data_IF_956293727901
#
_entry.id   IF_956293727901
#
_cell.length_a   1.000
_cell.length_b   1.000
_cell.length_c   1.000
_cell.angle_alpha   90.00
_cell.angle_beta   90.00
_cell.angle_gamma   90.00
#
_symmetry.space_group_name_H-M   'P 1'
#
loop_
_entity.id
_entity.type
_entity.pdbx_description
1 polymer ?
#
# COMPACT_ATOMS: atom_id res chain seq x y z
N UNK A 1 0.52 11.26 4.38
CA UNK A 1 0.95 12.34 3.69
C UNK A 1 2.13 12.42 2.63
N UNK A 2 3.32 12.63 3.21
CA UNK A 2 4.61 12.64 2.61
C UNK A 2 4.90 12.39 1.40
N UNK A 3 4.41 10.72 1.02
CA UNK A 3 4.48 9.77 -0.52
C UNK A 3 3.34 10.55 -1.18
N UNK A 4 2.44 11.12 -0.71
CA UNK A 4 1.20 11.81 -1.83
C UNK A 4 1.81 13.03 -2.61
N UNK A 5 2.22 14.07 -1.47
CA UNK A 5 3.32 14.42 -2.03
C UNK A 5 3.82 14.66 -2.56
N UNK A 6 5.09 13.87 -2.77
CA UNK A 6 5.52 13.95 -3.37
C UNK A 6 5.27 12.97 -4.75
N UNK A 7 4.50 12.09 -4.73
CA UNK A 7 3.51 11.52 -6.43
C UNK A 7 3.32 13.06 -6.75
N UNK A 8 2.37 13.96 -6.43
CA UNK A 8 1.61 15.23 -7.10
C UNK A 8 2.77 15.94 -7.33
N UNK A 9 3.85 16.05 -6.76
CA UNK A 9 5.01 17.15 -7.29
C UNK A 9 5.38 16.40 -8.89
N UNK A 10 5.63 15.21 -8.66
CA UNK A 10 6.01 14.44 -10.21
C UNK A 10 4.95 14.97 -11.32
N UNK A 11 3.58 15.51 -11.16
CA UNK A 11 2.80 15.69 -11.74
C UNK A 11 2.61 17.22 -11.85
N UNK A 12 3.41 18.13 -11.04
CA UNK A 12 3.08 19.62 -11.21
C UNK A 12 2.21 20.32 -10.38
N UNK A 13 1.76 19.14 -9.72
CA UNK A 13 -0.13 19.47 -8.97
C UNK A 13 -0.14 19.58 -7.58
N UNK A 14 1.15 20.18 -7.06
CA UNK A 14 1.46 20.25 -5.32
C UNK A 14 0.04 20.89 -4.66
N UNK A 15 -1.04 21.60 -4.86
CA UNK A 15 -2.22 21.90 -4.54
C UNK A 15 -3.25 21.13 -4.49
N UNK A 16 -3.30 20.31 -5.65
CA UNK A 16 -4.26 18.47 -5.40
C UNK A 16 -3.85 17.77 -4.25
N UNK A 17 -2.54 17.83 -4.41
CA UNK A 17 -1.65 16.94 -3.42
C UNK A 17 -1.82 17.10 -2.04
N UNK A 18 -1.66 18.58 -1.63
CA UNK A 18 -1.98 18.79 -0.50
C UNK A 18 -3.47 18.62 0.20
N UNK A 19 -4.31 18.79 -0.63
CA UNK A 19 -5.95 18.42 -0.63
C UNK A 19 -5.89 16.61 -0.26
N UNK A 20 -5.73 16.09 -1.64
CA UNK A 20 -5.44 14.51 -1.04
C UNK A 20 -5.03 13.97 -0.33
N UNK A 21 -4.09 14.65 0.40
CA UNK A 21 -2.86 14.33 1.64
C UNK A 21 -4.02 14.71 2.68
N UNK A 22 -4.50 15.60 2.82
CA UNK A 22 -5.62 16.00 4.22
C UNK A 22 -6.61 14.93 3.74
N UNK A 23 -7.19 14.83 2.60
CA UNK A 23 -8.30 13.70 3.02
C UNK A 23 -7.97 12.45 3.26
N UNK A 24 -6.94 11.81 2.79
CA UNK A 24 -6.22 10.77 2.63
C UNK A 24 -5.85 10.41 4.62
N UNK A 25 -5.28 11.39 4.93
CA UNK A 25 -4.50 11.47 6.35
C UNK A 25 -6.07 11.08 7.32
N UNK A 26 -7.21 11.35 6.97
CA UNK A 26 -7.81 10.99 8.02
C UNK A 26 -9.30 10.52 7.66
N UNK A 27 -9.23 9.67 6.50
CA UNK A 27 -10.35 9.07 5.89
C UNK A 27 -10.52 7.41 7.00
N UNK A 28 -11.81 7.37 6.98
CA UNK A 28 -12.54 6.54 8.19
C UNK A 28 -11.74 5.35 8.27
N UNK A 29 -11.09 4.86 7.47
CA UNK A 29 -10.76 3.01 7.46
C UNK A 29 -9.08 3.31 7.80
N UNK A 30 -8.20 4.63 7.21
CA UNK A 30 -6.45 4.64 7.56
C UNK A 30 -6.87 4.80 9.32
N UNK A 31 -7.45 6.11 9.55
CA UNK A 31 -7.81 6.62 10.73
C UNK A 31 -7.79 5.00 11.89
N UNK A 32 -9.12 4.33 11.29
CA UNK A 32 -9.78 3.34 12.37
C UNK A 32 -8.32 2.07 12.67
N UNK A 33 -6.88 2.29 12.25
CA UNK A 33 -5.56 1.67 11.63
C UNK A 33 -4.46 2.48 12.40
N UNK A 34 -4.44 3.57 12.20
CA UNK A 34 -3.40 4.22 12.36
C UNK A 34 -4.18 5.42 13.53
N UNK A 35 -5.00 5.35 14.48
CA UNK A 35 -5.33 6.45 15.35
C UNK A 35 -3.96 6.12 16.31
N UNK A 36 -4.05 6.40 18.08
CA UNK A 36 -3.68 6.88 18.88
C UNK A 36 -3.66 5.45 19.42
N UNK A 37 -2.91 4.53 19.91
CA UNK A 37 -3.07 3.04 20.74
C UNK A 37 -3.59 2.10 19.68
N UNK A 38 -3.61 2.45 18.47
CA UNK A 38 -3.66 1.12 17.57
C UNK A 38 -1.87 1.04 17.39
N UNK A 39 -1.45 0.09 17.95
CA UNK A 39 0.26 -0.33 18.33
C UNK A 39 -0.21 -1.52 16.99
N UNK A 40 0.07 -1.37 15.38
CA UNK A 40 0.31 -2.32 14.52
C UNK A 40 0.89 -1.96 13.34
N UNK A 41 1.22 -3.35 12.75
CA UNK A 41 1.90 -2.66 11.40
C UNK A 41 1.59 -1.30 10.40
N UNK A 42 0.47 -1.46 10.49
CA UNK A 42 -0.62 -0.12 9.66
C UNK A 42 0.29 0.78 9.23
N UNK A 43 0.31 1.86 10.50
CA UNK A 43 1.25 2.51 10.50
C UNK A 43 2.07 2.70 9.77
N UNK A 44 2.35 1.82 8.89
CA UNK A 44 3.98 2.07 7.41
C UNK A 44 3.28 1.39 6.81
N UNK A 45 2.25 0.33 6.30
CA UNK A 45 2.11 -0.51 5.72
C UNK A 45 1.96 0.28 4.02
N UNK A 46 0.79 1.44 4.61
CA UNK A 46 -0.12 2.27 3.52
C UNK A 46 1.18 3.22 3.20
N UNK A 47 2.14 3.83 3.95
CA UNK A 47 3.05 4.81 3.94
C UNK A 47 4.16 4.21 2.60
N UNK A 48 4.92 3.14 2.85
CA UNK A 48 5.75 2.50 2.48
C UNK A 48 5.13 1.75 0.68
N UNK A 49 4.16 1.69 1.36
CA UNK A 49 3.72 0.98 -0.45
C UNK A 49 3.56 2.20 -1.25
N UNK A 50 3.18 3.65 -0.90
CA UNK A 50 2.95 4.89 -1.56
C UNK A 50 3.93 5.89 -1.85
N UNK A 51 5.55 5.29 -0.45
CA UNK A 51 6.61 5.81 -1.18
C UNK A 51 7.24 4.70 -2.23
N UNK A 52 6.81 3.81 -2.62
CA UNK A 52 7.07 2.49 -3.46
C UNK A 52 6.43 2.69 -4.77
N UNK A 53 5.54 3.46 -5.02
CA UNK A 53 4.14 3.71 -5.96
C UNK A 53 5.19 4.97 -7.08
N UNK A 54 5.45 6.15 -5.49
CA UNK A 54 6.43 7.52 -6.16
C UNK A 54 7.52 6.67 -6.87
N UNK A 55 8.32 6.26 -6.32
CA UNK A 55 9.23 5.62 -6.28
C UNK A 55 9.50 5.32 -8.14
N UNK A 56 8.52 4.32 -8.53
CA UNK A 56 8.43 4.08 -9.65
C UNK A 56 7.81 4.76 -11.01
N UNK A 57 6.66 5.90 -10.19
CA UNK A 57 6.61 7.00 -10.81
C UNK A 57 7.75 8.09 -11.51
N UNK A 58 7.98 8.24 -10.46
CA UNK A 58 9.52 9.07 -10.79
C UNK A 58 10.55 8.49 -11.74
N UNK A 59 10.76 7.36 -11.87
CA UNK A 59 11.38 6.85 -13.18
C UNK A 59 11.10 6.48 -14.00
N UNK A 60 9.39 6.83 -14.03
CA UNK A 60 9.20 6.64 -15.34
C UNK A 60 8.65 7.82 -15.97
N UNK A 61 8.57 8.90 -15.07
CA UNK A 61 8.61 10.17 -15.64
C UNK A 61 9.98 11.09 -15.96
N UNK A 62 11.06 10.74 -15.03
CA UNK A 62 11.83 11.70 -14.98
C UNK A 62 13.03 10.79 -15.68
N UNK A 63 13.36 9.68 -15.06
CA UNK A 63 14.42 8.63 -15.46
C UNK A 63 15.44 8.71 -14.66
N UNK A 64 15.30 8.90 -13.55
CA UNK A 64 16.09 9.17 -11.96
C UNK A 64 16.82 8.03 -11.67
N UNK A 65 18.49 7.87 -12.54
CA UNK A 65 18.98 6.45 -11.75
C UNK A 65 18.84 6.74 -10.00
N UNK A 66 19.06 8.22 -9.15
CA UNK A 66 18.94 8.01 -7.91
C UNK A 66 17.93 7.58 -7.17
N UNK A 67 16.58 7.87 -8.08
CA UNK A 67 15.38 6.76 -7.38
C UNK A 67 15.46 5.28 -7.60
N UNK A 68 16.40 4.69 -8.15
CA UNK A 68 16.81 2.91 -7.86
C UNK A 68 17.29 3.09 -6.82
N UNK A 69 18.14 4.02 -5.94
CA UNK A 69 18.22 3.34 -4.27
C UNK A 69 17.24 3.57 -3.63
N UNK A 70 16.25 4.55 -3.85
CA UNK A 70 14.91 4.77 -2.83
C UNK A 70 14.08 3.87 -3.12
N UNK A 71 13.58 2.80 -4.69
CA UNK A 71 12.77 1.98 -4.64
C UNK A 71 13.55 0.63 -3.91
N UNK A 72 14.63 0.71 -3.91
CA UNK A 72 15.40 -0.66 -3.44
C UNK A 72 14.84 -0.77 -1.90
N UNK A 73 15.51 0.70 -1.27
CA UNK A 73 15.40 0.33 0.20
C UNK A 73 13.80 0.76 0.84
N UNK A 74 12.76 1.09 0.27
CA UNK A 74 11.87 1.00 0.68
C UNK A 74 10.98 -0.04 -0.35
N UNK A 75 11.51 -1.43 -0.32
CA UNK A 75 10.94 -2.13 -0.73
C UNK A 75 11.47 -2.99 0.31
N UNK A 76 12.90 -3.56 0.38
CA UNK A 76 13.87 -3.84 1.48
C UNK A 76 13.01 -3.59 2.71
N UNK A 77 12.69 -2.33 2.95
CA UNK A 77 12.59 -1.90 4.69
C UNK A 77 10.72 -2.33 4.81
N UNK A 78 9.90 -2.25 3.75
CA UNK A 78 8.40 -2.83 3.52
C UNK A 78 8.46 -4.14 3.88
N UNK A 79 9.10 -4.89 2.95
CA UNK A 79 9.29 -6.55 3.18
C UNK A 79 9.90 -6.65 4.67
N UNK A 80 10.91 -6.17 5.04
CA UNK A 80 11.09 -6.62 6.66
C UNK A 80 9.79 -6.22 7.74
N UNK A 81 9.18 -4.90 7.64
CA UNK A 81 8.20 -4.27 8.52
C UNK A 81 6.94 -5.32 8.39
N UNK A 82 6.66 -5.19 7.30
CA UNK A 82 5.34 -6.52 7.14
C UNK A 82 5.32 -7.39 5.80
N UNK A 83 6.06 -8.70 6.15
CA UNK A 83 6.15 -9.86 5.23
C UNK A 83 5.33 -10.12 4.10
N UNK A 84 4.01 -9.83 4.89
CA UNK A 84 2.83 -10.34 3.70
C UNK A 84 2.55 -8.95 2.56
N UNK A 85 3.32 -8.11 2.99
CA UNK A 85 3.47 -6.83 1.34
C UNK A 85 4.74 -7.48 0.28
N UNK A 86 4.39 -8.54 0.55
CA UNK A 86 5.01 -9.32 -0.90
C UNK A 86 4.70 -9.67 -1.78
N UNK A 87 2.75 -9.86 -1.80
CA UNK A 87 1.62 -10.20 -2.58
C UNK A 87 1.64 -8.60 -2.94
N UNK A 88 1.71 -7.55 -2.68
CA UNK A 88 1.39 -6.21 -2.86
C UNK A 88 2.22 -5.98 -3.77
N UNK A 89 3.62 -5.88 -3.17
CA UNK A 89 5.11 -5.56 -3.97
C UNK A 89 5.07 -6.09 -5.68
N UNK A 90 4.88 -7.79 -5.60
CA UNK A 90 4.70 -8.57 -6.74
C UNK A 90 3.79 -7.96 -7.83
N UNK A 91 2.53 -7.81 -7.49
CA UNK A 91 1.49 -6.38 -7.93
C UNK A 91 2.11 -5.58 -8.70
N UNK A 92 3.05 -5.14 -7.64
CA UNK A 92 3.36 -3.39 -8.56
C UNK A 92 4.54 -3.92 -9.67
N UNK A 93 5.48 -4.82 -9.26
CA UNK A 93 6.96 -5.34 -9.85
C UNK A 93 6.03 -5.70 -11.74
N UNK A 94 4.63 -6.57 -11.64
CA UNK A 94 4.42 -6.91 -12.61
C UNK A 94 3.09 -6.14 -13.48
N UNK A 95 2.54 -4.96 -12.79
CA UNK A 95 2.05 -3.95 -13.13
C UNK A 95 3.31 -2.63 -13.78
N UNK A 96 4.62 -2.72 -13.17
CA UNK A 96 5.37 -1.56 -13.74
C UNK A 96 6.21 -2.36 -14.51
N UNK A 97 5.98 -3.75 -14.81
CA UNK A 97 6.26 -4.67 -16.08
C UNK A 97 5.68 -4.06 -17.48
N UNK A 98 4.72 -4.79 -16.98
CA UNK A 98 3.34 -4.34 -18.44
C UNK A 98 3.76 -2.53 -18.74
N UNK A 99 3.29 -2.27 -17.47
CA UNK A 99 3.54 -0.99 -18.18
C UNK A 99 4.77 -0.10 -19.02
N UNK A 100 6.29 -0.66 -18.54
CA UNK A 100 7.43 -0.78 -19.94
C UNK A 100 7.22 -0.94 -20.83
N UNK A 101 6.44 -2.02 -20.68
CA UNK A 101 6.62 -2.83 -22.06
C UNK A 101 5.44 -1.82 -23.13
N UNK A 102 4.31 -1.79 -22.37
CA UNK A 102 3.33 -0.61 -23.45
C UNK A 102 4.10 0.54 -23.68
N UNK A 103 4.39 1.29 -22.49
CA UNK A 103 5.24 2.65 -22.90
C UNK A 103 6.10 3.35 -22.45
N UNK A 104 7.04 2.28 -22.29
CA UNK A 104 8.32 2.86 -21.56
C UNK A 104 9.63 1.63 -22.55
N UNK A 105 9.30 0.83 -23.57
CA UNK A 105 10.20 -0.14 -23.76
C UNK A 105 11.53 -0.17 -24.10
N UNK A 106 11.88 1.09 -24.12
CA UNK A 106 13.14 1.29 -24.65
C UNK A 106 13.62 2.00 -23.62
N UNK A 107 12.92 2.06 -21.97
CA UNK A 107 13.53 2.82 -21.02
C UNK A 107 14.54 1.46 -20.16
N UNK A 108 16.13 2.17 -20.64
CA UNK A 108 16.86 1.23 -19.90
C UNK A 108 16.65 0.93 -18.53
N UNK A 109 16.50 2.70 -17.77
CA UNK A 109 16.57 2.83 -16.48
C UNK A 109 15.13 2.10 -15.62
N UNK A 110 13.92 1.93 -16.31
CA UNK A 110 12.75 0.89 -16.07
C UNK A 110 13.05 -0.73 -15.73
N UNK A 111 14.14 -1.39 -16.73
CA UNK A 111 14.56 -2.24 -17.01
C UNK A 111 15.08 -2.70 -15.12
N UNK A 112 16.83 -1.55 -15.15
CA UNK A 112 17.56 -0.97 -13.86
C UNK A 112 16.29 -1.50 -12.71
N UNK A 113 15.30 -0.71 -13.18
CA UNK A 113 14.44 -0.81 -11.93
C UNK A 113 13.48 -2.24 -11.32
N UNK A 114 13.51 -2.86 -12.46
CA UNK A 114 12.91 -4.18 -11.99
C UNK A 114 13.86 -5.56 -11.61
N UNK A 115 15.12 -5.14 -11.86
CA UNK A 115 16.06 -5.86 -11.37
C UNK A 115 16.10 -5.50 -9.98
N UNK A 116 16.44 -4.63 -9.90
CA UNK A 116 16.63 -3.72 -8.02
C UNK A 116 15.18 -4.59 -7.32
N UNK A 117 13.67 -4.22 -7.80
CA UNK A 117 12.90 -4.12 -7.71
C UNK A 117 12.46 -5.94 -7.11
N UNK A 118 12.99 -6.83 -8.25
CA UNK A 118 12.62 -7.91 -8.18
C UNK A 118 14.24 -9.00 -7.07
N UNK A 119 15.19 -8.10 -7.27
CA UNK A 119 16.26 -8.70 -5.49
C UNK A 119 16.00 -8.48 -4.68
N UNK A 120 14.93 -7.19 -4.46
CA UNK A 120 14.26 -6.57 -2.89
C UNK A 120 13.05 -7.63 -2.09
N UNK A 121 12.61 -8.16 -3.63
CA UNK A 121 11.65 -8.81 -3.10
C UNK A 121 11.75 -10.87 -2.56
N UNK A 122 13.67 -11.02 -3.19
CA UNK A 122 13.68 -12.10 -2.76
C UNK A 122 13.84 -12.65 -1.37
N UNK A 123 13.37 -13.93 -1.22
CA UNK A 123 13.98 -14.31 0.70
C UNK A 123 14.83 -14.51 0.76
N UNK A 124 16.14 -13.88 0.79
CA UNK A 124 17.28 -13.61 0.96
C UNK A 124 17.95 -13.16 2.65
N UNK A 125 18.75 -13.71 3.06
CA UNK A 125 19.36 -12.63 4.63
C UNK A 125 18.91 -11.34 4.10
N UNK A 126 18.74 -10.25 5.63
CA UNK A 126 18.39 -8.88 4.70
C UNK A 126 19.91 -8.71 4.63
N UNK A 127 20.63 -8.44 5.41
CA UNK A 127 21.93 -8.36 5.24
C UNK A 127 22.66 -8.22 3.64
N UNK A 128 22.60 -9.58 3.06
CA UNK A 128 22.88 -10.13 1.71
C UNK A 128 22.08 -9.19 0.81
N UNK A 129 20.68 -9.20 0.98
CA UNK A 129 19.97 -8.39 0.55
C UNK A 129 20.25 -6.54 -0.14
N UNK A 130 20.71 -5.96 1.38
CA UNK A 130 20.69 -4.65 0.79
C UNK A 130 22.06 -4.40 0.22
N UNK A 131 23.32 -5.16 0.21
CA UNK A 131 24.44 -5.43 -0.07
C UNK A 131 24.34 -5.73 -1.87
N UNK A 132 23.39 -6.41 -2.11
CA UNK A 132 23.29 -6.85 -3.48
C UNK A 132 22.58 -5.75 -4.02
N UNK A 133 21.34 -5.39 -3.45
CA UNK A 133 21.28 -4.01 -3.73
C UNK A 133 21.73 -2.37 -4.04
N UNK A 134 22.26 -2.46 -3.18
CA UNK A 134 23.42 -1.27 -3.20
C UNK A 134 24.38 -1.75 -4.66
N UNK A 135 24.99 -2.69 -4.39
CA UNK A 135 25.94 -3.32 -5.39
C UNK A 135 25.10 -2.88 -6.72
N UNK A 136 23.91 -2.86 -7.17
CA UNK A 136 23.45 -3.35 -8.54
C UNK A 136 23.02 -1.49 -8.67
N UNK A 137 22.83 -0.84 -7.37
CA UNK A 137 22.41 0.48 -7.44
C UNK A 137 23.59 1.41 -7.98
N UNK A 138 25.11 0.84 -6.99
CA UNK A 138 26.23 1.65 -7.63
C UNK A 138 26.46 1.12 -9.10
N UNK A 139 26.29 -0.03 -9.56
CA UNK A 139 26.50 -0.20 -11.05
C UNK A 139 25.49 0.51 -11.92
N UNK A 140 24.27 0.59 -11.95
CA UNK A 140 23.34 1.12 -12.77
C UNK A 140 23.67 2.65 -12.75
N UNK A 141 23.83 3.34 -11.78
CA UNK A 141 24.36 4.72 -11.07
C UNK A 141 25.57 5.25 -11.75
N UNK A 142 26.43 4.73 -11.80
CA UNK A 142 27.71 4.87 -12.48
C UNK A 142 28.10 4.05 -13.38
N UNK A 143 28.00 2.89 -13.52
CA UNK A 143 28.65 2.01 -15.08
C UNK A 143 27.20 1.71 -16.06
N UNK A 144 25.78 1.95 -15.25
CA UNK A 144 24.91 1.81 -16.23
C UNK A 144 24.34 2.38 -17.79
N UNK A 145 25.30 3.14 -18.07
CA UNK A 145 25.60 3.78 -19.47
C UNK A 145 26.63 2.51 -20.56
N UNK A 146 27.07 2.01 -19.72
CA UNK A 146 28.12 0.79 -20.38
C UNK A 146 27.28 -0.25 -20.44
N UNK A 147 26.12 -0.53 -19.89
CA UNK A 147 25.36 -1.99 -20.23
C UNK A 147 24.46 -1.45 -21.75
N UNK A 148 24.22 -2.55 -22.38
CA UNK A 148 23.60 -2.67 -23.34
C UNK A 148 22.23 -3.22 -23.25
N UNK A 149 21.39 -3.44 -23.68
CA UNK A 149 20.17 -4.43 -23.35
C UNK A 149 20.56 -5.78 -23.88
N UNK A 150 20.93 -5.91 -23.94
CA UNK A 150 21.57 -7.33 -24.06
C UNK A 150 22.25 -8.14 -22.89
N UNK A 151 23.24 -7.16 -21.99
CA UNK A 151 23.62 -7.44 -20.54
C UNK A 151 22.72 -7.43 -19.89
N UNK A 152 21.52 -6.20 -19.55
CA UNK A 152 20.40 -6.38 -18.77
C UNK A 152 19.47 -6.87 -19.16
N UNK A 153 19.52 -7.62 -20.30
CA UNK A 153 18.40 -8.87 -20.43
C UNK A 153 19.08 -10.09 -19.68
N UNK A 154 20.35 -10.50 -19.59
CA UNK A 154 21.25 -11.36 -19.32
C UNK A 154 20.85 -11.15 -17.54
N UNK A 155 21.68 -9.88 -17.28
CA UNK A 155 21.13 -9.63 -15.93
C UNK A 155 19.75 -10.25 -15.17
N UNK A 156 18.76 -9.63 -15.85
CA UNK A 156 17.30 -9.41 -15.54
C UNK A 156 16.56 -11.10 -15.83
N UNK A 157 17.76 -12.03 -16.29
CA UNK A 157 17.34 -13.54 -16.46
C UNK A 157 18.17 -13.98 -15.18
N UNK A 158 19.21 -13.51 -14.95
CA UNK A 158 19.54 -14.37 -13.85
C UNK A 158 19.01 -14.02 -12.63
N UNK A 159 18.23 -12.39 -12.49
CA UNK A 159 17.59 -12.04 -10.83
C UNK A 159 16.40 -12.77 -11.15
N UNK A 160 15.56 -13.08 -12.27
CA UNK A 160 15.03 -13.63 -12.31
C UNK A 160 14.62 -15.20 -11.84
N UNK A 161 15.84 -16.10 -12.15
CA UNK A 161 16.08 -17.09 -12.19
C UNK A 161 16.97 -17.57 -10.27
N UNK A 162 17.36 -16.47 -9.73
CA UNK A 162 17.54 -15.86 -8.53
C UNK A 162 16.57 -15.85 -7.40
N UNK A 163 15.32 -15.04 -7.85
CA UNK A 163 13.84 -14.98 -7.68
C UNK A 163 13.13 -16.69 -7.29
N UNK A 164 12.78 -17.18 -8.07
CA UNK A 164 12.17 -18.23 -8.50
C UNK A 164 12.98 -19.10 -7.01
N UNK A 165 14.51 -19.33 -7.39
CA UNK A 165 15.42 -20.52 -6.64
C UNK A 165 14.85 -20.09 -5.38
N UNK A 166 14.82 -19.04 -4.61
CA UNK A 166 14.51 -18.55 -3.13
C UNK A 166 12.84 -18.26 -3.28
N UNK A 167 11.96 -19.44 -3.79
CA UNK A 167 10.53 -19.32 -3.29
C UNK A 167 9.61 -18.37 -3.91
N UNK A 168 10.42 -17.56 -4.39
CA UNK A 168 9.34 -16.35 -4.78
C UNK A 168 7.95 -16.70 -5.54
N UNK A 169 7.52 -17.74 -5.91
CA UNK A 169 6.45 -18.09 -6.39
C UNK A 169 5.55 -18.58 -5.19
N UNK A 170 5.67 -19.05 -3.86
CA UNK A 170 5.26 -19.66 -3.04
C UNK A 170 3.95 -18.57 -2.41
N UNK A 171 4.44 -17.40 -1.99
CA UNK A 171 3.71 -16.51 -0.90
C UNK A 171 2.51 -16.32 -2.02
N UNK A 172 2.74 -15.78 -3.67
CA UNK A 172 1.60 -15.53 -4.07
C UNK A 172 0.49 -16.43 -4.35
N UNK A 173 0.99 -17.90 -4.03
CA UNK A 173 0.11 -19.18 -4.53
C UNK A 173 -0.65 -18.85 -2.91
N UNK A 174 -0.13 -19.34 -2.37
CA UNK A 174 -0.72 -19.18 -0.47
C UNK A 174 -1.64 -18.02 -0.40
N UNK A 175 -1.37 -16.70 -0.25
CA UNK A 175 -2.33 -15.70 -0.27
C UNK A 175 -3.85 -15.95 -1.34
N UNK A 176 -3.57 -16.03 -1.92
CA UNK A 176 -4.57 -16.11 -3.41
C UNK A 176 -5.41 -17.25 -2.64
N UNK A 177 -5.13 -18.58 -2.59
CA UNK A 177 -5.30 -19.59 -2.08
C UNK A 177 -6.04 -19.31 -0.77
N UNK A 178 -5.83 -18.43 0.26
CA UNK A 178 -6.14 -18.06 1.87
C UNK A 178 -7.73 -16.97 1.58
N UNK A 179 -6.89 -15.83 0.29
CA UNK A 179 -7.79 -14.69 0.14
C UNK A 179 -8.84 -15.17 -0.46
N UNK A 180 -8.63 -15.18 -1.79
CA UNK A 180 -9.21 -15.41 -2.95
C UNK A 180 -9.82 -16.71 -2.99
N UNK A 181 -9.37 -17.63 -2.98
CA UNK A 181 -10.13 -19.10 -3.07
C UNK A 181 -10.92 -19.80 -1.82
N UNK A 182 -10.43 -19.42 -1.04
CA UNK A 182 -11.00 -19.57 0.52
C UNK A 182 -11.23 -21.21 0.71
N UNK A 183 -9.65 -21.61 0.10
CA UNK A 183 -9.65 -22.65 0.01
C UNK A 183 -9.69 -23.59 1.39
N UNK A 184 -10.33 -25.00 1.73
CA UNK A 184 -9.79 -25.74 2.74
C UNK A 184 -8.03 -25.86 2.67
N UNK A 185 -7.45 -26.15 3.48
CA UNK A 185 -6.28 -26.34 3.76
C UNK A 185 -5.51 -27.41 2.82
N UNK A 186 -4.79 -26.99 2.13
CA UNK A 186 -3.35 -27.80 1.28
C UNK A 186 -2.82 -29.74 1.10
N UNK A 187 -3.80 -30.04 2.62
CA UNK A 187 -4.02 -31.42 2.89
C UNK A 187 -5.39 -32.18 3.14
N UNK A 188 -5.87 -32.70 2.00
CA UNK A 188 -6.82 -33.56 1.17
C UNK A 188 -6.62 -34.92 2.17
N UNK A 189 -5.44 -34.96 3.28
CA UNK A 189 -4.88 -36.01 3.74
C UNK A 189 -5.37 -36.15 5.10
N UNK A 190 -5.79 -35.00 5.72
CA UNK A 190 -5.66 -35.19 7.17
C UNK A 190 -6.75 -35.31 7.47
N UNK A 191 -6.77 -36.57 8.98
CA UNK A 191 -8.26 -37.04 9.36
C UNK A 191 -9.00 -36.49 10.35
N UNK A 192 -8.89 -35.02 10.46
CA UNK A 192 -9.72 -34.19 10.91
C UNK A 192 -9.55 -32.70 10.51
N UNK A 193 -10.81 -32.47 10.19
CA UNK A 193 -11.77 -30.77 9.44
C UNK A 193 -11.95 -29.99 11.07
N UNK A 194 -11.00 -29.13 10.32
CA UNK A 194 -11.65 -27.98 11.60
C UNK A 194 -11.80 -27.11 11.29
N UNK A 195 -12.97 -26.21 12.29
CA UNK A 195 -13.38 -24.86 11.80
C UNK A 195 -12.83 -23.76 11.40
N UNK A 196 -13.21 -22.88 9.82
CA UNK A 196 -12.56 -21.95 9.75
C UNK A 196 -12.71 -21.16 10.21
N UNK A 197 -11.13 -20.74 10.67
CA UNK A 197 -11.20 -19.43 11.44
C UNK A 197 -11.54 -17.65 10.44
N UNK A 198 -11.19 -18.15 9.87
CA UNK A 198 -11.49 -16.55 8.80
C UNK A 198 -12.78 -16.50 8.57
N UNK A 199 -14.13 -17.47 9.02
CA UNK A 199 -15.18 -17.10 9.43
C UNK A 199 -15.33 -16.29 10.30
N UNK A 200 -14.75 -16.15 11.34
CA UNK A 200 -15.03 -15.74 12.23
C UNK A 200 -14.14 -14.46 12.97
N UNK A 201 -13.25 -14.40 11.92
CA UNK A 201 -12.55 -13.06 11.90
C UNK A 201 -13.27 -11.76 11.66
N UNK A 202 -13.57 -10.95 12.48
CA UNK A 202 -14.22 -9.78 12.01
C UNK A 202 -13.91 -8.67 10.88
N UNK A 203 -12.29 -8.64 11.15
CA UNK A 203 -11.99 -8.46 9.94
C UNK A 203 -11.95 -8.42 8.61
N UNK A 204 -12.30 -9.56 8.42
CA UNK A 204 -13.07 -10.60 7.02
C UNK A 204 -14.34 -10.70 6.44
N UNK A 205 -15.07 -9.96 7.14
CA UNK A 205 -16.40 -9.87 6.75
C UNK A 205 -16.82 -9.25 5.34
N UNK A 206 -18.33 -9.45 4.54
CA UNK A 206 -18.41 -8.86 3.68
C UNK A 206 -19.31 -7.74 4.08
N UNK A 207 -19.07 -6.18 3.66
CA UNK A 207 -19.81 -5.47 4.40
C UNK A 207 -21.05 -4.63 3.19
N UNK A 208 -21.84 -3.95 3.40
CA UNK A 208 -22.87 -2.83 1.83
C UNK A 208 -21.64 -2.08 1.47
N UNK A 209 -21.84 -1.99 0.60
CA UNK A 209 -21.15 -1.09 -0.68
C UNK A 209 -21.10 0.04 0.01
N UNK A 210 -22.02 1.35 0.78
CA UNK A 210 -21.92 2.10 1.32
C UNK A 210 -21.22 2.34 2.35
N UNK A 211 -21.01 1.34 3.31
CA UNK A 211 -19.57 1.27 4.09
C UNK A 211 -18.27 1.14 3.47
N UNK A 212 -18.46 0.28 2.19
CA UNK A 212 -17.02 0.06 1.49
C UNK A 212 -16.48 1.52 1.46
N UNK A 213 -17.36 2.33 0.55
CA UNK A 213 -17.05 3.95 -0.03
C UNK A 213 -16.84 4.48 0.96
N UNK A 214 -17.70 4.39 2.15
CA UNK A 214 -16.97 5.56 3.09
C UNK A 214 -15.87 5.17 3.87
N UNK A 215 -15.31 3.68 4.35
CA UNK A 215 -14.24 3.48 4.55
C UNK A 215 -12.84 4.03 4.08
N UNK A 216 -13.01 4.02 2.64
CA UNK A 216 -12.00 4.94 1.64
C UNK A 216 -12.17 5.96 1.80
N UNK A 217 -13.45 6.91 1.90
CA UNK A 217 -13.21 8.09 0.90
C UNK A 217 -14.23 8.83 2.10
N UNK A 218 -14.55 8.11 3.56
CA UNK A 218 -15.44 8.90 4.64
C UNK A 218 -17.02 9.35 3.64
N UNK A 219 -17.09 9.30 2.86
CA UNK A 219 -18.48 9.73 2.07
C UNK A 219 -18.47 9.51 0.93
N UNK A 220 -20.07 8.88 0.45
CA UNK A 220 -20.30 8.00 -0.99
C UNK A 220 -19.73 9.26 -1.86
N UNK A 221 -20.14 10.49 -2.27
CA UNK A 221 -20.07 11.84 -3.11
C UNK A 221 -18.72 11.61 -2.79
N UNK A 222 -17.66 11.68 -1.92
CA UNK A 222 -16.37 11.44 -1.87
C UNK A 222 -15.38 10.56 -2.91
N UNK A 223 -15.91 9.52 -2.28
CA UNK A 223 -15.55 8.31 -2.93
C UNK A 223 -15.93 8.52 -4.57
N UNK A 224 -17.00 8.50 -4.86
CA UNK A 224 -17.48 8.95 -6.42
C UNK A 224 -16.34 9.97 -7.10
N UNK A 225 -16.31 11.28 -6.36
CA UNK A 225 -15.52 12.03 -7.39
C UNK A 225 -14.24 11.69 -6.99
N UNK A 226 -13.67 10.98 -6.44
CA UNK A 226 -12.11 10.58 -6.26
C UNK A 226 -12.64 9.03 -7.72
N UNK A 227 -13.07 8.57 -7.63
CA UNK A 227 -13.12 7.70 -8.60
C UNK A 227 -13.35 8.34 -9.89
N UNK A 228 -14.15 9.15 -9.94
CA UNK A 228 -14.02 9.89 -11.27
C UNK A 228 -12.74 11.10 -11.79
N UNK A 229 -12.04 11.61 -10.75
CA UNK A 229 -10.68 11.88 -10.41
C UNK A 229 -9.61 11.35 -10.94
N UNK A 230 -9.95 9.87 -10.21
CA UNK A 230 -9.00 8.81 -10.74
C UNK A 230 -8.63 8.35 -12.03
N UNK A 231 -9.47 8.32 -13.09
CA UNK A 231 -9.56 7.75 -14.28
C UNK A 231 -9.45 9.21 -14.85
N UNK A 232 -9.75 10.77 -14.38
CA UNK A 232 -9.16 11.68 -15.40
C UNK A 232 -7.32 11.75 -15.28
N UNK A 233 -7.24 11.60 -14.16
CA UNK A 233 -5.55 11.29 -13.39
C UNK A 233 -4.50 10.09 -14.51
N UNK A 234 -5.72 9.06 -14.59
CA UNK A 234 -4.75 8.33 -15.08
C UNK A 234 -4.96 8.31 -16.61
N UNK A 235 -5.72 9.40 -17.15
CA UNK A 235 -5.56 9.84 -18.97
C UNK A 235 -4.91 10.37 -18.97
N UNK A 236 -4.65 11.26 -18.45
CA UNK A 236 -3.24 12.49 -18.11
C UNK A 236 -2.62 12.54 -17.56
N UNK A 237 -2.07 11.88 -16.66
CA UNK A 237 -0.92 11.14 -16.51
C UNK A 237 -0.72 9.68 -16.58
N UNK A 238 -0.33 8.66 -17.20
CA UNK A 238 -0.48 7.39 -17.86
C UNK A 238 0.35 6.72 -16.80
N UNK A 239 1.58 7.33 -16.26
CA UNK A 239 2.36 6.82 -14.75
C UNK A 239 1.35 6.32 -13.43
N UNK A 240 0.22 7.02 -13.50
CA UNK A 240 -0.17 6.82 -12.19
C UNK A 240 -1.56 5.28 -12.44
N UNK A 241 -0.97 5.39 -13.47
CA UNK A 241 -1.36 3.48 -14.02
C UNK A 241 -1.02 2.71 -13.10
N UNK A 242 0.66 2.96 -12.90
CA UNK A 242 1.01 2.19 -11.60
C UNK A 242 0.19 2.26 -10.48
N UNK A 243 -0.54 2.79 -9.64
CA UNK A 243 -1.14 2.72 -8.67
C UNK A 243 -2.06 1.67 -8.57
N UNK A 244 -2.89 1.29 -10.10
CA UNK A 244 -3.73 -0.12 -10.05
C UNK A 244 -3.67 -0.91 -9.38
N UNK A 245 -2.35 -2.00 -8.51
CA UNK A 245 -2.18 -2.59 -7.69
C UNK A 245 -3.16 -2.05 -6.48
N UNK A 246 -2.68 -1.01 -5.50
CA UNK A 246 -3.26 -0.67 -4.74
C UNK A 246 -4.92 -0.29 -4.63
N UNK A 247 -5.09 0.37 -5.87
CA UNK A 247 -6.74 0.08 -5.94
C UNK A 247 -7.22 -1.44 -6.30
N UNK A 248 -6.75 -2.19 -6.44
CA UNK A 248 -7.06 -3.64 -6.72
C UNK A 248 -7.09 -4.52 -5.21
N UNK A 249 -6.25 -3.89 -4.46
CA UNK A 249 -6.14 -4.70 -3.43
C UNK A 249 -7.07 -3.75 -2.13
N UNK A 250 -7.24 -2.83 -3.07
CA UNK A 250 -8.52 -1.78 -1.73
C UNK A 250 -9.91 -2.26 -2.28
N UNK A 251 -9.72 -2.48 -3.76
CA UNK A 251 -11.72 -3.58 -3.80
C UNK A 251 -11.99 -4.66 -3.94
N UNK A 252 -10.71 -4.82 -3.33
CA UNK A 252 -11.15 -6.55 -3.45
C UNK A 252 -11.48 -6.78 -1.99
N UNK A 253 -11.12 -5.80 -0.97
CA UNK A 253 -12.23 -5.72 0.26
C UNK A 253 -13.50 -6.02 -0.01
N UNK A 254 -14.25 -6.06 -1.02
CA UNK A 254 -15.72 -5.94 -1.47
C UNK A 254 -15.96 -8.42 -1.01
N UNK A 255 -14.80 -8.84 -1.56
CA UNK A 255 -14.55 -9.94 -1.33
C UNK A 255 -14.19 -10.50 -0.13
N UNK A 256 -13.11 -10.27 0.33
CA UNK A 256 -11.67 -10.53 1.00
C UNK A 256 -11.61 -10.20 2.38
N UNK A 257 -12.65 -9.29 2.61
CA UNK A 257 -12.32 -8.17 4.34
C UNK A 257 -12.45 -6.25 3.96
N UNK A 258 -12.42 -6.43 4.63
CA UNK A 258 -12.41 -4.86 4.77
C UNK A 258 -11.34 -4.19 5.28
N UNK A 259 -10.60 -5.12 5.71
CA UNK A 259 -9.41 -4.64 6.55
C UNK A 259 -8.39 -4.12 4.95
N UNK A 260 -8.74 -4.52 4.05
CA UNK A 260 -7.97 -4.21 2.36
C UNK A 260 -8.45 -2.69 2.53
N UNK A 261 -9.72 -2.12 2.65
CA UNK A 261 -9.98 -0.31 2.00
C UNK A 261 -8.87 0.25 2.04
N UNK A 262 -8.05 0.34 3.09
CA UNK A 262 -6.86 1.29 3.79
C UNK A 262 -6.19 1.56 2.60
N UNK A 263 -5.67 0.30 1.86
CA UNK A 263 -4.64 0.58 0.40
C UNK A 263 -5.32 1.25 -0.55
N UNK A 264 -6.16 1.69 -0.94
CA UNK A 264 -6.95 2.35 -1.64
C UNK A 264 -7.04 3.91 -1.21
N UNK A 265 -6.81 4.20 0.43
CA UNK A 265 -6.93 5.41 0.43
C UNK A 265 -6.05 6.59 0.20
N UNK A 266 -4.84 6.08 -0.02
CA UNK A 266 -3.72 7.10 -0.46
C UNK A 266 -3.96 7.65 -1.95
N UNK A 267 -4.40 6.55 -2.89
CA UNK A 267 -4.70 6.59 -4.41
C UNK A 267 -6.21 7.41 -4.26
N UNK A 268 -6.74 7.32 -4.10
CA UNK A 268 -8.48 7.97 -3.97
C UNK A 268 -8.04 8.94 -3.51
N UNK A 269 -7.97 9.95 -2.20
CA UNK A 269 -7.10 11.15 -1.81
C UNK A 269 -6.85 11.46 -2.66
N UNK A 270 -5.55 10.94 -3.19
CA UNK A 270 -4.73 12.03 -4.16
C UNK A 270 -5.47 12.39 -5.68
N UNK A 271 -6.44 11.43 -5.96
CA UNK A 271 -7.45 11.31 -7.02
C UNK A 271 -8.33 12.48 -6.73
N UNK A 272 -9.19 12.29 -5.44
CA UNK A 272 -9.60 13.51 -5.39
C UNK A 272 -9.51 15.15 -5.26
N UNK A 273 -8.19 15.07 -4.45
CA UNK A 273 -7.73 16.39 -4.75
C UNK A 273 -7.77 16.66 -6.48
N UNK A 274 -6.89 15.77 -7.23
CA UNK A 274 -6.73 16.26 -8.63
C UNK A 274 -8.02 16.48 -9.05
N UNK A 275 -9.20 16.15 -9.00
CA UNK A 275 -10.07 16.71 -9.61
C UNK A 275 -10.45 18.13 -9.19
N UNK A 276 -11.02 18.40 -7.59
CA UNK A 276 -11.09 19.00 -7.29
C UNK A 276 -10.40 20.71 -7.77
N UNK A 277 -8.84 20.46 -7.57
CA UNK A 277 -8.17 21.10 -7.72
C UNK A 277 -8.14 21.94 -9.30
N UNK A 278 -8.65 20.62 -9.82
CA UNK A 278 -9.04 21.16 -11.61
C UNK A 278 -9.83 21.54 -11.98
N UNK A 279 -10.90 21.49 -11.42
CA UNK A 279 -12.54 21.61 -11.62
C UNK A 279 -12.57 23.30 -11.22
N UNK A 280 -12.00 23.73 -10.19
CA UNK A 280 -11.90 25.05 -9.22
C UNK A 280 -11.26 25.73 -10.39
N UNK A 281 -9.82 25.17 -10.95
CA UNK A 281 -8.95 25.96 -11.76
C UNK A 281 -9.54 26.39 -12.72
N UNK A 282 -10.45 25.13 -13.93
CA UNK A 282 -11.50 25.32 -14.93
C UNK A 282 -12.37 26.83 -14.74
N UNK A 283 -12.85 26.87 -13.70
CA UNK A 283 -13.46 28.35 -13.34
C UNK A 283 -13.25 29.62 -13.98
N UNK A 284 -11.87 29.86 -13.64
CA UNK A 284 -11.16 30.77 -13.84
C UNK A 284 -11.45 31.81 -13.05
N UNK A 285 -11.74 31.92 -12.03
CA UNK A 285 -12.51 32.66 -10.64
C UNK A 285 -11.06 33.19 -10.48
N UNK A 286 -11.18 34.41 -9.50
CA UNK A 286 -10.02 35.44 -8.90
C UNK A 286 -9.59 34.33 -7.86
N UNK A 287 -8.03 34.62 -7.81
CA UNK A 287 -6.81 33.88 -6.99
C UNK A 287 -7.43 33.54 -5.68
N UNK A 288 -8.10 34.85 -4.85
CA UNK A 288 -8.55 34.61 -3.51
C UNK A 288 -9.79 33.84 -3.68
N UNK A 289 -10.89 33.87 -4.73
CA UNK A 289 -12.14 33.22 -4.43
C UNK A 289 -11.35 31.62 -4.92
N UNK A 290 -10.50 31.45 -5.79
CA UNK A 290 -10.75 30.25 -5.73
C UNK A 290 -9.80 28.87 -5.65
N UNK A 291 -9.38 29.76 -4.15
CA UNK A 291 -8.40 29.58 -3.13
C UNK A 291 -9.29 28.94 -1.54
N UNK A 292 -10.81 29.79 -1.87
CA UNK A 292 -11.69 30.06 -0.88
C UNK A 292 -12.54 29.07 -0.97
N UNK A 293 -13.21 28.68 -2.14
CA UNK A 293 -13.69 27.60 -3.08
C UNK A 293 -12.93 26.53 -2.57
N UNK A 294 -11.75 25.94 -3.08
CA UNK A 294 -11.06 24.44 -2.60
C UNK A 294 -10.93 24.95 -1.33
N UNK A 295 -10.36 25.56 -0.33
CA UNK A 295 -10.32 25.31 1.49
C UNK A 295 -12.33 25.18 1.47
N UNK A 296 -13.12 25.65 1.27
CA UNK A 296 -14.51 25.63 1.63
C UNK A 296 -14.99 23.72 1.06
N UNK A 297 -14.71 23.65 -0.06
CA UNK A 297 -14.87 21.97 -0.62
C UNK A 297 -14.02 21.14 -0.13
N UNK A 298 -12.71 21.22 0.45
CA UNK A 298 -11.56 20.75 1.58
C UNK A 298 -12.18 19.94 2.80
N UNK A 299 -12.83 21.20 3.52
CA UNK A 299 -13.58 21.34 4.33
C UNK A 299 -14.74 20.03 4.79
N UNK A 300 -15.65 20.67 3.40
CA UNK A 300 -16.54 19.39 3.55
C UNK A 300 -16.59 18.27 3.04
N UNK A 301 -14.86 17.97 2.20
CA UNK A 301 -14.73 16.35 2.25
C UNK A 301 -14.24 15.95 3.65
N UNK A 302 -13.56 16.59 4.49
CA UNK A 302 -13.13 16.11 5.88
C UNK A 302 -14.25 16.07 6.41
N UNK A 303 -15.20 16.92 6.77
CA UNK A 303 -16.29 16.39 7.61
C UNK A 303 -16.79 15.64 8.18
N UNK A 304 -17.04 14.16 6.88
CA UNK A 304 -17.30 13.08 7.28
C UNK A 304 -16.71 12.11 8.14
N UNK A 305 -15.13 12.82 7.93
CA UNK A 305 -14.24 11.95 8.24
C UNK A 305 -13.77 12.30 9.85
N UNK A 306 -14.19 14.14 10.30
CA UNK A 306 -14.14 14.02 11.64
C UNK A 306 -15.27 13.62 12.22
N UNK A 307 -16.77 13.88 11.84
CA UNK A 307 -17.21 13.40 12.60
C UNK A 307 -17.21 11.92 12.91
N UNK A 308 -16.37 11.12 12.15
CA UNK A 308 -16.04 9.79 11.95
C UNK A 308 -15.48 9.70 13.28
N UNK A 309 -14.10 10.41 13.31
CA UNK A 309 -13.10 10.27 14.42
C UNK A 309 -13.93 10.58 15.77
N UNK A 310 -14.47 11.16 15.73
CA UNK A 310 -15.62 12.16 17.31
C UNK A 310 -16.41 10.88 17.72
N UNK A 311 -16.92 9.99 16.70
CA UNK A 311 -17.63 8.96 17.40
C UNK A 311 -17.03 7.78 17.51
N UNK A 312 -15.71 7.58 16.85
CA UNK A 312 -14.89 6.51 17.00
C UNK A 312 -14.37 6.45 18.52
N UNK A 313 -15.21 6.00 19.34
CA UNK A 313 -14.51 5.60 20.82
C UNK A 313 -14.25 4.37 20.96
N UNK A 314 -13.20 3.85 20.58
CA UNK A 314 -13.24 2.67 20.99
C UNK A 314 -12.26 2.34 21.93
N UNK A 315 -13.24 1.27 23.13
CA UNK A 315 -12.28 1.27 24.33
C UNK A 315 -10.83 0.51 24.17
N UNK A 316 -9.75 0.71 25.59
CA UNK A 316 -8.78 -0.34 25.23
C UNK A 316 -8.73 -1.94 25.48
N UNK A 317 -8.52 -2.78 24.95
CA UNK A 317 -8.13 -3.70 24.88
C UNK A 317 -8.37 -4.86 26.06
N UNK A 318 -7.72 -4.22 26.77
CA UNK A 318 -8.76 -4.64 28.53
C UNK A 318 -8.38 -3.65 29.52
N UNK A 319 -9.91 -3.72 30.35
CA UNK A 319 -9.89 -2.18 31.51
C UNK A 319 -8.91 -2.76 32.03
N UNK A 320 -8.74 -1.55 33.10
CA UNK A 320 -7.45 -1.13 34.08
C UNK A 320 -7.75 -3.03 35.06
N UNK A 321 -8.97 -3.43 35.59
CA UNK A 321 -9.52 -4.23 36.17
C UNK A 321 -8.58 -5.89 36.14
N UNK A 322 -8.98 -5.54 34.45
CA UNK A 322 -8.45 -7.12 33.44
C UNK A 322 -6.40 -7.00 33.88
N UNK A 323 -6.42 -6.06 33.52
CA UNK A 323 -4.72 -5.50 33.82
C UNK A 323 -4.33 -5.89 34.78
N UNK A 324 -4.51 -5.87 36.03
CA UNK A 324 -4.59 -6.21 37.13
C UNK A 324 -4.31 -7.20 38.06
N UNK A 325 -5.34 -8.52 37.38
CA UNK A 325 -5.33 -9.93 37.17
C UNK A 325 -4.21 -10.13 36.60
N UNK A 326 -3.54 -9.67 35.16
CA UNK A 326 -2.64 -10.42 34.72
C UNK A 326 -0.95 -10.02 35.13
N UNK A 327 -1.02 -8.33 36.00
CA UNK A 327 -0.31 -8.26 36.83
C UNK A 327 0.60 -9.22 38.13
N UNK A 328 -0.62 -9.92 38.84
CA UNK A 328 -0.69 -10.43 39.46
C UNK A 328 -0.55 -11.96 39.32
N UNK A 329 -0.78 -12.10 38.20
CA UNK A 329 -0.64 -13.46 37.55
C UNK A 329 0.74 -13.88 37.29
N UNK A 330 1.61 -12.51 36.88
CA UNK A 330 3.09 -12.70 36.79
C UNK A 330 3.94 -13.09 37.89
N UNK A 331 3.48 -12.65 38.88
CA UNK A 331 3.93 -12.83 40.12
C UNK A 331 3.98 -14.24 40.88
N UNK A 332 2.64 -15.00 40.13
CA UNK A 332 2.48 -16.60 40.79
C UNK A 332 2.95 -17.71 39.86
N UNK A 333 2.98 -16.82 38.36
CA UNK A 333 2.84 -17.87 37.43
C UNK A 333 4.81 -18.03 37.13
N UNK A 334 5.06 -19.34 36.63
CA UNK A 334 6.31 -19.34 36.29
C UNK A 334 6.20 -18.77 34.58
N UNK A 335 7.76 -18.42 33.90
CA UNK A 335 7.42 -17.71 32.92
C UNK A 335 7.65 -19.22 31.47
N UNK A 336 7.74 -20.45 32.17
CA UNK A 336 7.32 -21.74 31.24
C UNK A 336 6.09 -21.91 31.30
N UNK A 337 5.46 -21.60 32.38
CA UNK A 337 3.63 -21.97 32.80
C UNK A 337 2.71 -21.55 31.43
N UNK A 338 1.66 -22.37 31.04
CA UNK A 338 0.82 -22.65 30.09
C UNK A 338 -1.30 -21.60 30.70
N UNK A 339 -1.10 -20.58 30.50
CA UNK A 339 -2.56 -20.25 30.73
C UNK A 339 -3.16 -20.73 29.47
N UNK A 340 -4.54 -21.41 29.51
CA UNK A 340 -5.51 -21.74 28.43
C UNK A 340 -6.45 -20.94 28.40
N UNK A 341 -6.86 -20.15 27.45
CA UNK A 341 -7.46 -18.65 27.24
C UNK A 341 -7.76 -18.38 25.38
N UNK A 342 -8.62 -18.01 25.28
CA UNK A 342 -9.36 -17.87 23.90
C UNK A 342 -8.31 -16.91 22.83
N UNK A 343 -7.90 -17.12 21.90
CA UNK A 343 -6.77 -16.80 21.02
C UNK A 343 -6.71 -15.33 21.40
N UNK A 344 -7.92 -14.49 21.36
CA UNK A 344 -7.93 -13.35 20.74
C UNK A 344 -7.27 -12.72 22.60
N UNK A 345 -6.68 -13.34 23.42
CA UNK A 345 -6.16 -13.10 24.64
C UNK A 345 -4.66 -13.42 24.84
N UNK A 346 -4.54 -14.03 23.62
CA UNK A 346 -2.71 -14.75 23.63
C UNK A 346 -1.95 -13.69 22.73
#
# INVERSE_FOLDING_TARGET
>A
VVPILLISSEFRCMRAGFIGALVASVANSYYNRTMAGYYDTDMLNIVLAMCILWALIRICTRGSRSTLFWLGAFTIFYMWWYPSSFSLNSMMLAMFFAYTLIFKRKSRVNYEAMIIFLIALCSTPLVAKILISLTLFWLFAFRGKLLNFKSLALLGGFAVAFFIANGGLSPIIFQAKFYIFRSFADNADTAFHFFNVNQTIQESGIVPTNIFMERISSHVAVFVIAAIGYVVLCFRHKEFLLSIPLLLLGFAANKAGLRFTIYAVGVMGLSFGYILYFCVKRLDLPKIAGRAILLILTALAIYPAWQHIVSYKVDTVFYQSEVRVFDELKDKAQREDYALSWWDYG
#
